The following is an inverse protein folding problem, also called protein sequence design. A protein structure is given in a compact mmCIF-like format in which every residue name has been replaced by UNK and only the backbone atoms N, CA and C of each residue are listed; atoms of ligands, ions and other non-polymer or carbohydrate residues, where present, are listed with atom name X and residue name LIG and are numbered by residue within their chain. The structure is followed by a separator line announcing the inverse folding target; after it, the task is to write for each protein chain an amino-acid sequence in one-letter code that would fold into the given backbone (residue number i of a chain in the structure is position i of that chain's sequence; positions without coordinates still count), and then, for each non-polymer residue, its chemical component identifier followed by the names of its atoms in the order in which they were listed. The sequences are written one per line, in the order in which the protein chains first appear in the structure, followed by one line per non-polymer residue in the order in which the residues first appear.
data_IF_530772898351
#
_entry.id   IF_530772898351
#
_cell.length_a   1.000
_cell.length_b   1.000
_cell.length_c   1.000
_cell.angle_alpha   90.00
_cell.angle_beta   90.00
_cell.angle_gamma   90.00
#
_symmetry.space_group_name_H-M   'P 1'
#
loop_
_entity.id
_entity.type
_entity.pdbx_description
1 polymer ?
#
# COMPACT_ATOMS: atom_id res chain seq x y z
N UNK A 1 -16.18 10.55 -10.75
CA UNK A 1 -15.13 11.71 -9.55
C UNK A 1 -13.93 11.89 -10.17
N UNK A 2 -13.37 13.03 -10.54
CA UNK A 2 -12.11 13.00 -11.06
C UNK A 2 -11.39 12.98 -9.86
N UNK A 3 -10.22 12.32 -10.03
CA UNK A 3 -8.97 11.92 -8.88
C UNK A 3 -7.63 13.64 -9.55
N UNK A 4 -7.75 14.15 -9.09
CA UNK A 4 -7.29 14.88 -8.63
C UNK A 4 -5.69 14.59 -7.88
N UNK A 5 -4.74 14.31 -8.50
CA UNK A 5 -3.18 13.72 -8.32
C UNK A 5 -2.66 15.18 -7.62
N UNK A 6 -2.75 15.53 -6.38
CA UNK A 6 -1.51 15.98 -5.82
C UNK A 6 -0.32 15.95 -5.49
N UNK A 7 0.78 16.18 -5.96
CA UNK A 7 1.95 15.68 -5.60
C UNK A 7 2.84 16.16 -4.21
N UNK A 8 1.81 16.85 -3.13
CA UNK A 8 2.19 17.10 -2.15
C UNK A 8 0.73 17.31 -1.32
N UNK A 9 1.02 16.55 0.00
CA UNK A 9 -0.31 16.26 1.17
C UNK A 9 0.06 16.56 2.16
N UNK A 10 -1.05 17.76 2.29
CA UNK A 10 -0.57 18.70 4.25
C UNK A 10 -1.11 17.59 5.31
N UNK A 11 -0.33 16.75 5.97
CA UNK A 11 -0.71 16.32 7.17
C UNK A 11 0.02 16.99 8.06
N UNK A 12 -1.05 17.26 9.03
CA UNK A 12 -0.87 18.38 10.17
C UNK A 12 -0.14 19.35 10.23
N UNK A 13 -0.24 20.05 8.81
CA UNK A 13 0.49 21.64 8.85
C UNK A 13 2.18 20.85 8.35
N UNK A 14 2.40 19.43 8.29
CA UNK A 14 3.17 19.28 7.44
C UNK A 14 3.23 19.22 6.08
N UNK A 15 3.94 19.40 4.67
CA UNK A 15 3.96 19.28 3.44
C UNK A 15 4.89 18.21 3.37
N UNK A 16 4.39 17.11 2.85
CA UNK A 16 5.09 15.87 2.39
C UNK A 16 4.64 15.30 1.04
N UNK A 17 5.50 14.21 0.20
CA UNK A 17 5.25 13.94 -0.96
C UNK A 17 4.53 12.89 -0.80
N UNK A 18 3.24 12.63 -1.93
CA UNK A 18 2.35 12.33 -1.65
C UNK A 18 2.40 10.94 -1.74
N UNK A 19 3.11 10.53 -2.97
CA UNK A 19 3.93 9.32 -3.04
C UNK A 19 4.54 8.43 -1.59
N UNK A 20 5.06 9.36 -0.98
CA UNK A 20 5.86 8.72 0.35
C UNK A 20 4.78 8.63 1.16
N UNK A 21 3.92 9.10 1.13
CA UNK A 21 2.70 8.89 2.02
C UNK A 21 1.58 7.62 1.75
N UNK A 22 0.97 6.99 0.56
CA UNK A 22 0.69 6.00 -0.04
C UNK A 22 1.60 5.07 -0.40
N UNK A 23 2.64 5.01 -0.29
CA UNK A 23 3.52 4.29 -0.27
C UNK A 23 3.54 3.99 0.87
N UNK A 24 4.12 4.32 2.02
CA UNK A 24 4.08 4.49 3.62
C UNK A 24 2.63 4.09 4.07
N UNK A 25 1.47 4.51 3.75
CA UNK A 25 0.36 3.44 4.25
C UNK A 25 0.16 2.14 3.64
N UNK A 26 0.74 1.71 2.45
CA UNK A 26 0.74 0.48 1.96
C UNK A 26 1.75 -0.53 2.47
N UNK A 27 2.79 0.10 2.90
CA UNK A 27 3.73 -0.84 3.73
C UNK A 27 3.59 -1.15 5.15
N UNK A 28 2.83 -0.17 6.31
CA UNK A 28 2.09 -0.26 7.12
C UNK A 28 1.17 -1.51 7.07
N UNK A 29 0.55 -1.34 6.20
CA UNK A 29 -0.69 -2.13 5.32
C UNK A 29 -0.36 -3.76 5.34
N UNK A 30 0.60 -3.38 4.45
CA UNK A 30 1.19 -4.94 4.68
C UNK A 30 1.59 -5.43 5.83
N UNK A 31 2.30 -4.72 6.55
CA UNK A 31 2.84 -5.38 7.78
C UNK A 31 1.50 -6.02 8.66
N UNK A 32 0.70 -5.71 8.51
CA UNK A 32 -0.34 -6.45 9.25
C UNK A 32 -1.34 -7.40 8.49
N UNK A 33 -1.06 -7.24 7.08
CA UNK A 33 -1.74 -8.25 6.29
C UNK A 33 -0.70 -9.34 6.00
N UNK A 34 0.64 -9.42 6.17
CA UNK A 34 1.79 -10.18 6.28
C UNK A 34 1.05 -11.27 7.08
N UNK A 35 1.23 -11.25 8.43
CA UNK A 35 1.01 -12.40 9.59
C UNK A 35 -0.45 -13.36 9.46
N UNK A 36 -1.12 -12.14 8.85
CA UNK A 36 -2.52 -12.93 8.53
C UNK A 36 -2.62 -13.91 7.28
N UNK A 37 -2.00 -13.24 6.30
CA UNK A 37 -1.92 -14.43 5.06
C UNK A 37 -0.75 -15.11 5.33
N UNK A 38 0.37 -15.75 6.27
CA UNK A 38 1.36 -16.90 6.59
C UNK A 38 0.23 -17.28 7.71
N UNK A 39 -0.83 -16.72 8.35
CA UNK A 39 -1.46 -17.53 9.04
C UNK A 39 -2.27 -18.58 8.61
N UNK A 40 -2.98 -17.96 7.39
CA UNK A 40 -4.28 -18.78 6.37
C UNK A 40 -3.30 -19.44 5.65
N UNK A 41 -2.07 -19.90 5.73
CA UNK A 41 -1.50 -20.88 4.77
C UNK A 41 -1.51 -20.30 3.21
N UNK A 42 -1.76 -18.96 2.63
CA UNK A 42 -2.14 -18.24 1.41
C UNK A 42 -0.70 -18.66 0.83
N UNK A 43 0.58 -18.40 1.45
CA UNK A 43 2.14 -18.17 1.33
C UNK A 43 1.87 -19.64 0.20
N UNK A 44 1.56 -21.16 0.50
CA UNK A 44 0.81 -22.22 -0.18
C UNK A 44 1.18 -22.17 -1.65
N UNK A 45 -0.48 -21.19 -2.15
CA UNK A 45 -0.83 -21.03 -3.12
C UNK A 45 -0.12 -19.98 -4.19
N UNK A 46 0.78 -19.27 -3.37
CA UNK A 46 1.19 -18.06 -4.16
C UNK A 46 2.60 -18.59 -4.92
N UNK A 47 3.28 -18.96 -6.23
CA UNK A 47 3.79 -19.94 -6.77
C UNK A 47 5.30 -19.05 -6.23
N UNK A 48 5.35 -17.34 -5.96
CA UNK A 48 6.04 -16.67 -5.65
C UNK A 48 5.81 -15.78 -5.04
N UNK A 49 6.30 -15.77 -3.38
CA UNK A 49 6.13 -15.23 -2.31
C UNK A 49 6.71 -13.72 -2.29
N UNK A 50 7.46 -13.51 -3.05
CA UNK A 50 8.15 -12.13 -3.31
C UNK A 50 7.14 -11.15 -4.38
N UNK A 51 6.83 -11.99 -5.25
CA UNK A 51 6.26 -11.43 -5.92
C UNK A 51 5.22 -10.83 -6.32
N UNK A 52 4.06 -11.99 -5.32
CA UNK A 52 2.82 -11.27 -4.84
C UNK A 52 3.21 -10.58 -3.37
N UNK A 53 3.87 -10.43 -3.00
CA UNK A 53 4.33 -9.51 -1.66
C UNK A 53 4.44 -8.10 -2.67
N UNK A 54 5.36 -7.92 -3.90
CA UNK A 54 5.00 -6.73 -4.72
C UNK A 54 4.09 -6.30 -5.51
N UNK A 55 3.27 -7.13 -5.95
CA UNK A 55 1.85 -6.99 -6.57
C UNK A 55 1.17 -6.23 -5.28
N UNK A 56 1.16 -6.52 -4.50
CA UNK A 56 0.10 -6.52 -3.21
C UNK A 56 0.96 -4.59 -2.54
N UNK A 57 1.51 -4.35 -2.93
CA UNK A 57 2.39 -3.22 -2.34
C UNK A 57 1.68 -2.25 -3.62
N UNK A 58 1.69 -2.64 -4.61
CA UNK A 58 1.36 -1.46 -5.96
C UNK A 58 0.36 -1.68 -5.76
N UNK A 59 -1.14 -2.45 -5.67
CA UNK A 59 -2.21 -2.45 -5.40
C UNK A 59 -2.64 -1.56 -3.96
N UNK A 60 -1.91 -1.79 -3.01
CA UNK A 60 -2.35 -1.14 -1.96
C UNK A 60 -2.06 0.35 -1.86
N UNK A 61 -1.09 0.71 -2.37
CA UNK A 61 -0.44 1.68 -2.79
C UNK A 61 -1.16 2.44 -3.91
N UNK A 62 -2.22 1.67 -5.19
CA UNK A 62 -3.23 2.45 -5.58
C UNK A 62 -4.74 2.78 -5.01
N UNK A 63 -4.15 2.06 -4.53
CA UNK A 63 -5.86 2.23 -3.25
C UNK A 63 -5.66 3.19 -2.76
N UNK A 64 -4.61 3.19 -1.91
CA UNK A 64 -4.34 4.79 -1.45
C UNK A 64 -4.03 6.20 -1.84
N UNK A 65 -4.01 5.88 -3.14
CA UNK A 65 -3.68 6.99 -4.46
C UNK A 65 -5.29 7.75 -4.49
N UNK A 66 -5.72 6.41 -4.62
CA UNK A 66 -7.56 6.59 -5.14
C UNK A 66 -8.34 7.33 -3.68
N UNK A 67 -8.38 6.65 -2.67
CA UNK A 67 -8.73 7.17 -1.30
C UNK A 67 -8.62 8.65 -1.07
N UNK A 68 -6.95 8.99 -1.19
CA UNK A 68 -6.48 10.20 -0.36
C UNK A 68 -6.04 11.51 -1.95
#
# INVERSE_FOLDING_TARGET
MRFELLPVINVGGLLMSSFLVHVGLALITMLFVKPFLTWSRLDRFLWDVPLAEFGMLIIFTGVYTILL
#
